data_IF_440697137034
#
_entry.id   IF_440697137034
#
_cell.length_a   1.000
_cell.length_b   1.000
_cell.length_c   1.000
_cell.angle_alpha   90.00
_cell.angle_beta   90.00
_cell.angle_gamma   90.00
#
_symmetry.space_group_name_H-M   'P 1'
#
loop_
_entity.id
_entity.type
_entity.pdbx_description
1 polymer ?
#
# COMPACT_ATOMS: atom_id res chain seq x y z
N UNK A 1 -6.42 -21.23 -5.55
CA UNK A 1 -6.01 -19.82 -5.20
C UNK A 1 -5.79 -19.37 -4.05
N UNK A 2 -4.23 -18.41 -4.10
CA UNK A 2 -3.71 -17.96 -2.83
C UNK A 2 -4.33 -16.33 -3.04
N UNK A 3 -4.26 -16.36 -1.30
CA UNK A 3 -4.57 -14.56 -1.65
C UNK A 3 -4.30 -14.11 -0.17
N UNK A 4 -3.64 -13.13 -0.25
CA UNK A 4 -2.93 -12.15 1.30
C UNK A 4 -3.47 -10.84 1.20
N UNK A 5 -3.91 -10.59 2.37
CA UNK A 5 -4.47 -9.37 2.55
C UNK A 5 -3.63 -8.72 4.14
N UNK A 6 -3.19 -7.79 4.00
CA UNK A 6 -2.46 -6.72 4.31
C UNK A 6 -2.85 -5.73 4.69
N UNK A 7 -2.77 -5.10 5.85
CA UNK A 7 -3.28 -4.07 6.05
C UNK A 7 -1.81 -3.54 7.16
N UNK A 8 -1.69 -1.82 6.88
CA UNK A 8 -1.18 -1.17 7.45
C UNK A 8 -1.33 0.44 8.25
N UNK A 9 -1.88 -0.05 9.66
CA UNK A 9 -2.26 1.04 10.52
C UNK A 9 -1.65 3.00 9.74
N UNK A 10 -2.89 3.66 9.96
CA UNK A 10 -2.64 5.04 9.69
C UNK A 10 -2.44 5.38 8.39
N UNK A 11 -2.41 6.71 8.63
CA UNK A 11 -2.41 7.60 7.09
C UNK A 11 -1.89 7.15 5.56
N UNK A 12 -2.50 6.23 5.02
CA UNK A 12 -1.26 6.13 3.80
C UNK A 12 -0.26 7.37 3.24
N UNK A 13 1.08 6.63 2.81
CA UNK A 13 1.98 7.17 2.37
C UNK A 13 2.16 7.26 0.80
N UNK A 14 2.61 8.34 0.12
CA UNK A 14 3.47 7.93 -1.15
C UNK A 14 4.59 7.67 -1.09
N UNK A 15 5.56 6.79 -2.12
CA UNK A 15 6.56 7.13 -2.16
C UNK A 15 7.67 7.99 -2.62
N UNK A 16 7.98 8.93 -2.05
CA UNK A 16 8.91 9.74 -1.85
C UNK A 16 10.00 10.06 -3.05
N UNK A 17 10.09 10.99 -3.59
CA UNK A 17 10.99 11.12 -4.83
C UNK A 17 12.60 10.45 -4.28
N UNK A 18 13.37 10.67 -5.25
CA UNK A 18 14.59 10.23 -4.56
C UNK A 18 15.46 11.44 -4.20
N UNK A 19 16.30 11.30 -3.34
CA UNK A 19 16.92 12.50 -2.95
C UNK A 19 18.43 12.50 -3.44
N UNK A 20 19.40 13.09 -3.43
CA UNK A 20 20.85 13.02 -3.59
C UNK A 20 21.61 14.11 -2.58
N UNK A 21 22.81 13.31 -2.34
CA UNK A 21 23.96 13.83 -1.40
C UNK A 21 24.32 15.00 -2.37
N UNK A 22 25.53 15.92 -1.46
CA UNK A 22 26.30 16.61 -2.39
C UNK A 22 26.92 15.76 -3.12
N UNK A 23 27.45 14.73 -3.32
CA UNK A 23 28.08 13.81 -3.92
C UNK A 23 27.49 13.34 -5.00
N UNK A 24 26.46 13.49 -5.61
CA UNK A 24 25.35 13.31 -6.47
C UNK A 24 25.05 11.97 -5.87
N UNK A 25 25.03 11.32 -4.82
CA UNK A 25 24.37 9.71 -4.67
C UNK A 25 22.85 9.70 -4.30
N UNK A 26 21.81 9.14 -5.33
CA UNK A 26 20.52 9.29 -4.88
C UNK A 26 20.26 8.41 -3.60
N UNK A 27 19.38 8.47 -3.07
CA UNK A 27 18.74 7.75 -1.64
C UNK A 27 17.31 7.97 -1.39
N UNK A 28 16.62 6.62 -0.92
CA UNK A 28 14.93 7.24 -0.96
C UNK A 28 15.26 8.05 0.28
N UNK A 29 14.09 8.83 0.52
CA UNK A 29 13.62 9.77 2.15
C UNK A 29 13.48 8.75 3.09
N UNK A 30 13.97 8.45 4.10
CA UNK A 30 13.79 8.06 5.45
C UNK A 30 12.34 7.48 5.63
N UNK A 31 11.39 8.34 5.43
CA UNK A 31 9.78 8.23 6.16
C UNK A 31 9.45 7.00 4.75
N UNK A 32 9.74 7.49 3.70
CA UNK A 32 9.56 6.24 2.63
C UNK A 32 10.16 4.61 3.06
N UNK A 33 11.41 4.54 3.78
CA UNK A 33 11.88 3.68 3.80
C UNK A 33 11.11 2.90 5.26
N UNK A 34 10.85 3.71 5.92
CA UNK A 34 10.26 3.15 7.16
C UNK A 34 9.14 2.56 6.86
N UNK A 35 8.28 3.70 5.84
CA UNK A 35 6.65 3.17 5.54
C UNK A 35 7.03 1.87 4.85
N UNK A 36 7.74 1.81 3.81
CA UNK A 36 8.17 0.17 3.28
C UNK A 36 8.59 -0.52 4.11
N UNK A 37 9.10 -0.47 5.16
CA UNK A 37 9.36 -1.60 6.08
C UNK A 37 7.89 -2.18 6.89
N UNK A 38 7.66 -0.80 7.45
CA UNK A 38 6.32 -1.25 8.12
C UNK A 38 5.58 -2.10 7.22
N UNK A 39 4.86 -2.22 5.78
CA UNK A 39 4.58 -2.66 4.62
C UNK A 39 4.72 -4.22 5.09
N UNK A 40 6.23 -4.13 4.41
CA UNK A 40 7.03 -5.22 4.10
C UNK A 40 6.88 -6.32 6.04
N UNK A 41 6.97 -5.73 7.42
CA UNK A 41 6.97 -6.20 8.32
C UNK A 41 5.27 -6.69 8.48
N UNK A 42 4.23 -6.17 7.79
CA UNK A 42 2.47 -6.75 8.33
C UNK A 42 2.56 -7.65 7.28
N UNK A 43 3.40 -7.31 5.82
CA UNK A 43 3.11 -8.79 4.90
C UNK A 43 4.09 -10.07 5.20
N UNK A 44 5.45 -10.02 5.94
CA UNK A 44 5.89 -11.05 6.91
C UNK A 44 4.72 -11.55 7.78
N UNK A 45 4.54 -10.98 8.69
CA UNK A 45 3.28 -11.43 9.56
C UNK A 45 2.58 -12.56 9.01
N UNK A 46 1.67 -11.97 8.09
CA UNK A 46 0.48 -12.43 7.10
C UNK A 46 0.86 -13.61 6.87
N UNK A 47 1.78 -13.48 5.96
CA UNK A 47 2.58 -14.50 5.24
C UNK A 47 3.09 -15.50 6.05
N UNK A 48 3.59 -15.43 7.44
CA UNK A 48 4.05 -16.29 8.52
C UNK A 48 2.54 -16.92 9.07
N UNK A 49 1.78 -16.39 9.38
CA UNK A 49 0.39 -16.51 9.73
C UNK A 49 -0.56 -18.17 8.93
N UNK A 50 -0.15 -17.08 7.71
CA UNK A 50 -0.47 -18.12 6.44
C UNK A 50 0.07 -19.59 5.83
N UNK A 51 1.45 -19.45 6.82
CA UNK A 51 2.55 -20.27 6.35
C UNK A 51 3.06 -20.40 4.80
N UNK A 52 3.21 -19.42 4.20
CA UNK A 52 3.18 -19.43 2.92
C UNK A 52 4.54 -18.98 2.70
N UNK A 53 5.55 -19.12 1.41
CA UNK A 53 7.01 -18.31 1.14
C UNK A 53 6.75 -17.63 0.04
N UNK A 54 7.41 -16.54 -0.15
CA UNK A 54 7.30 -15.80 -1.31
C UNK A 54 6.96 -16.41 -2.65
N UNK A 55 6.11 -15.85 -3.48
CA UNK A 55 5.94 -16.26 -4.63
C UNK A 55 6.75 -15.92 -5.74
N UNK A 56 7.01 -17.02 -6.55
CA UNK A 56 7.45 -16.47 -8.16
C UNK A 56 6.40 -16.39 -9.43
N UNK A 57 4.88 -16.61 -8.58
CA UNK A 57 4.51 -16.63 -9.83
C UNK A 57 3.88 -15.43 -10.02
N UNK A 58 2.82 -15.29 -11.30
CA UNK A 58 2.03 -13.97 -11.49
C UNK A 58 1.10 -13.74 -10.80
N UNK A 59 1.33 -12.44 -10.14
CA UNK A 59 0.21 -11.66 -9.09
C UNK A 59 -0.78 -10.98 -9.69
N UNK A 60 -2.01 -10.84 -9.36
CA UNK A 60 -2.95 -9.70 -8.86
C UNK A 60 -2.72 -8.67 -7.76
N UNK A 61 -2.76 -7.45 -7.81
CA UNK A 61 -2.64 -6.50 -6.52
C UNK A 61 -3.48 -5.68 -6.34
N UNK A 62 -4.35 -5.62 -5.73
CA UNK A 62 -4.94 -4.49 -5.46
C UNK A 62 -4.83 -3.81 -3.80
N UNK A 63 -4.79 -2.48 -4.21
CA UNK A 63 -4.44 -1.30 -3.18
C UNK A 63 -5.40 -0.62 -2.90
N UNK A 64 -6.06 -0.08 -1.43
CA UNK A 64 -7.25 0.90 -0.69
C UNK A 64 -5.99 1.41 0.24
N UNK A 65 -6.11 2.58 -0.64
CA UNK A 65 -5.61 3.98 0.53
C UNK A 65 -7.02 4.45 1.34
N UNK A 66 -7.61 4.00 2.66
CA UNK A 66 -8.13 4.71 3.34
C UNK A 66 -7.40 6.06 3.85
N UNK A 67 -8.25 6.80 3.34
CA UNK A 67 -6.89 8.58 3.76
C UNK A 67 -8.29 9.01 4.97
N UNK A 68 -7.46 9.80 5.69
CA UNK A 68 -7.89 10.27 6.69
C UNK A 68 -9.07 11.54 6.36
N UNK A 69 -9.82 12.20 6.84
CA UNK A 69 -10.80 12.92 6.31
C UNK A 69 -9.92 14.08 7.39
N UNK A 70 -9.56 15.29 6.41
CA UNK A 70 -9.36 16.44 7.73
C UNK A 70 -9.83 17.02 8.30
N UNK A 71 -9.20 17.10 9.79
CA UNK A 71 -10.17 17.63 10.81
C UNK A 71 -10.80 18.91 11.10
N UNK A 72 -10.32 19.88 10.08
CA UNK A 72 -10.53 21.26 9.61
C UNK A 72 -12.06 21.65 8.66
N UNK A 73 -12.41 20.46 8.15
CA UNK A 73 -13.48 20.36 7.39
C UNK A 73 -15.10 20.42 8.10
N UNK A 74 -15.93 21.02 7.83
CA UNK A 74 -17.36 21.15 8.72
C UNK A 74 -17.87 19.50 8.67
N UNK A 75 -18.60 19.74 9.65
CA UNK A 75 -19.22 18.74 10.14
C UNK A 75 -20.13 17.87 8.78
N UNK A 76 -20.90 18.71 7.96
CA UNK A 76 -21.77 18.20 6.80
C UNK A 76 -20.70 17.57 5.83
N UNK A 77 -19.18 18.63 5.58
CA UNK A 77 -18.46 18.12 4.39
C UNK A 77 -17.73 16.68 4.98
N UNK A 78 -17.62 16.34 6.21
CA UNK A 78 -17.24 15.40 6.93
C UNK A 78 -18.12 13.91 6.64
N UNK A 79 -19.64 14.12 6.65
CA UNK A 79 -20.40 13.07 6.82
C UNK A 79 -20.33 12.64 5.26
N UNK A 80 -20.13 14.09 4.30
CA UNK A 80 -20.28 13.78 2.64
C UNK A 80 -18.93 12.95 2.79
N UNK A 81 -17.50 12.99 2.96
CA UNK A 81 -16.72 12.46 2.64
C UNK A 81 -16.78 11.09 2.82
N UNK A 82 -17.43 10.59 4.29
CA UNK A 82 -17.35 9.50 4.98
C UNK A 82 -18.72 8.79 4.03
N UNK A 83 -19.20 9.08 3.38
CA UNK A 83 -20.34 8.58 2.45
C UNK A 83 -19.83 8.30 0.99
N UNK A 84 -19.03 8.80 0.71
CA UNK A 84 -17.96 8.41 -0.58
C UNK A 84 -18.91 9.59 -1.55
N UNK A 85 -19.87 11.09 -0.98
CA UNK A 85 -19.96 12.21 -1.81
C UNK A 85 -18.91 12.93 -2.42
N UNK A 86 -17.69 12.86 -1.70
CA UNK A 86 -16.70 13.72 -1.85
C UNK A 86 -14.92 12.57 -2.37
N UNK A 87 -14.62 12.90 -3.11
CA UNK A 87 -13.24 12.15 -3.91
C UNK A 87 -12.34 12.60 -2.94
N UNK A 88 -10.95 11.59 -2.38
CA UNK A 88 -10.06 11.91 -1.68
C UNK A 88 -8.97 12.55 -2.71
N UNK A 89 -9.15 13.45 -3.14
CA UNK A 89 -8.24 14.35 -4.07
C UNK A 89 -6.98 15.12 -2.91
N UNK A 90 -5.84 15.04 -3.75
CA UNK A 90 -4.75 15.43 -3.22
C UNK A 90 -3.81 14.69 -2.69
N UNK A 91 -2.55 14.88 -2.16
CA UNK A 91 -1.73 14.38 -1.77
C UNK A 91 -1.84 13.36 -0.32
N UNK A 92 -0.83 12.00 -0.66
CA UNK A 92 -0.23 11.46 -1.96
C UNK A 92 -0.78 11.24 -3.24
N UNK A 93 -0.18 10.93 -3.99
CA UNK A 93 -0.54 11.11 -5.43
C UNK A 93 -0.90 9.29 -5.64
N UNK A 94 -1.41 8.79 -6.47
CA UNK A 94 -2.47 7.74 -6.39
C UNK A 94 -1.17 6.30 -6.75
N UNK A 95 -0.35 6.94 -7.66
CA UNK A 95 0.90 6.35 -8.33
C UNK A 95 1.49 6.19 -7.43
N UNK A 96 2.23 6.99 -6.60
CA UNK A 96 3.29 6.85 -5.56
C UNK A 96 2.74 6.29 -4.60
N UNK A 97 1.37 5.96 -4.04
CA UNK A 97 1.00 4.96 -3.72
C UNK A 97 1.14 3.32 -3.77
N UNK A 98 0.94 3.62 -4.99
CA UNK A 98 0.83 2.21 -5.47
C UNK A 98 2.38 1.63 -5.45
N UNK A 99 3.07 2.48 -5.84
CA UNK A 99 4.73 2.32 -6.11
C UNK A 99 5.14 1.87 -4.48
N UNK A 100 4.90 2.68 -3.35
CA UNK A 100 5.42 2.19 -1.91
C UNK A 100 4.62 1.08 -1.36
N UNK A 101 3.18 0.71 -1.81
CA UNK A 101 2.86 -0.33 -1.55
C UNK A 101 3.61 -1.90 -2.72
N UNK A 102 3.86 -1.58 -3.39
CA UNK A 102 4.38 -2.51 -4.21
C UNK A 102 6.14 -2.82 -3.75
N UNK A 103 7.00 -1.82 -3.61
CA UNK A 103 7.96 -1.77 -3.03
C UNK A 103 8.04 -2.96 -1.47
N UNK A 104 7.03 -2.22 -0.55
CA UNK A 104 6.72 -3.07 0.59
C UNK A 104 6.36 -4.60 0.15
N UNK A 105 6.25 -5.12 -0.78
CA UNK A 105 6.05 -6.46 -0.47
C UNK A 105 6.49 -7.06 -1.56
N UNK A 106 7.95 -6.19 -2.05
CA UNK A 106 8.51 -6.97 -2.80
C UNK A 106 9.80 -7.74 -2.14
N UNK A 107 10.58 -8.90 -2.04
CA UNK A 107 11.54 -9.20 -1.38
C UNK A 107 10.98 -10.54 -0.76
N UNK A 108 12.31 -11.20 -0.36
CA UNK A 108 12.11 -12.88 0.09
C UNK A 108 11.28 -12.79 1.89
N UNK A 109 11.77 -11.62 2.19
CA UNK A 109 10.21 -11.36 3.39
C UNK A 109 9.36 -10.54 3.13
N UNK A 110 8.96 -10.59 1.72
CA UNK A 110 7.47 -9.80 1.45
C UNK A 110 6.99 -11.05 0.48
N UNK A 111 6.12 -11.14 -0.29
CA UNK A 111 5.47 -11.41 -0.81
C UNK A 111 5.28 -12.07 -2.36
N UNK A 112 6.52 -11.15 -3.49
CA UNK A 112 6.79 -11.66 -4.42
C UNK A 112 8.12 -11.22 -4.36
N UNK A 113 8.73 -11.79 -5.46
CA UNK A 113 10.21 -11.42 -4.98
C UNK A 113 10.39 -10.12 -5.81
N UNK A 114 9.41 -9.94 -7.13
CA UNK A 114 9.96 -8.80 -8.23
C UNK A 114 8.76 -8.15 -9.03
N UNK A 115 8.74 -6.89 -8.87
CA UNK A 115 7.13 -6.25 -9.23
C UNK A 115 7.14 -6.61 -10.55
N UNK A 116 8.24 -6.92 -11.11
CA UNK A 116 7.97 -7.33 -12.76
C UNK A 116 6.71 -9.03 -13.08
N UNK A 117 6.33 -9.26 -11.37
CA UNK A 117 5.59 -10.38 -11.66
C UNK A 117 4.03 -9.71 -11.65
N UNK A 118 3.74 -8.45 -11.20
CA UNK A 118 2.61 -7.67 -11.10
C UNK A 118 2.04 -7.68 -12.46
N UNK A 119 1.28 -8.43 -12.72
CA UNK A 119 0.34 -8.61 -14.11
C UNK A 119 -1.25 -7.88 -13.79
N UNK A 120 -1.35 -7.34 -12.96
CA UNK A 120 -2.75 -6.40 -12.47
C UNK A 120 -2.70 -5.67 -11.67
N UNK A 121 -2.91 -4.54 -11.64
CA UNK A 121 -3.06 -3.77 -10.81
C UNK A 121 -3.92 -2.56 -10.55
N UNK A 122 -4.69 -2.74 -9.79
CA UNK A 122 -6.40 -1.64 -9.02
C UNK A 122 -5.65 -1.11 -8.10
N UNK A 123 -5.80 0.65 -7.75
CA UNK A 123 -5.36 1.19 -6.74
C UNK A 123 -6.14 2.46 -6.51
N UNK A 124 -6.74 2.34 -5.56
CA UNK A 124 -7.50 3.74 -5.43
C UNK A 124 -7.75 4.64 -3.73
N UNK A 125 -7.45 5.57 -4.03
CA UNK A 125 -7.87 6.09 -2.47
C UNK A 125 -9.31 6.99 -2.47
N UNK A 126 -9.76 6.42 -0.96
CA UNK A 126 -11.09 6.94 -0.80
C UNK A 126 -10.83 7.09 1.04
N UNK A 127 -11.95 7.89 1.56
CA UNK A 127 -11.74 8.09 3.08
C UNK A 127 -12.19 7.12 3.01
N UNK A 128 -11.55 7.46 5.14
CA UNK A 128 -11.81 6.26 5.93
C UNK A 128 -12.88 6.56 6.52
N UNK A 129 -13.34 5.33 7.05
CA UNK A 129 -14.77 5.21 8.55
C UNK A 129 -14.40 5.58 9.26
N UNK A 130 -14.62 7.25 10.32
CA UNK A 130 -13.90 7.13 11.08
C UNK A 130 -13.81 6.51 12.62
N UNK A 131 -14.41 5.69 12.56
CA UNK A 131 -14.47 4.09 13.68
C UNK A 131 -13.33 3.27 13.28
N UNK A 132 -12.45 3.51 11.92
CA UNK A 132 -11.68 2.25 11.10
C UNK A 132 -10.33 3.44 11.59
N UNK A 133 -10.49 4.80 11.84
CA UNK A 133 -9.38 5.48 11.15
C UNK A 133 -8.62 4.97 9.59
N UNK A 134 -7.75 5.92 9.03
CA UNK A 134 -6.71 5.66 7.75
C UNK A 134 -6.19 4.26 7.89
N UNK A 135 -5.66 3.37 6.64
CA UNK A 135 -5.29 2.60 6.65
C UNK A 135 -5.08 2.23 5.39
N UNK A 136 -3.50 1.74 4.96
CA UNK A 136 -3.85 1.35 3.80
C UNK A 136 -4.24 -0.64 3.79
N UNK A 137 -4.86 -0.69 3.01
CA UNK A 137 -4.74 -2.20 2.75
C UNK A 137 -4.14 -2.50 1.24
N UNK A 138 -3.54 -4.02 1.03
CA UNK A 138 -3.12 -4.46 0.20
C UNK A 138 -3.40 -5.84 0.28
N UNK A 139 -4.07 -6.34 -1.14
CA UNK A 139 -4.47 -7.82 -1.40
C UNK A 139 -3.40 -7.90 -2.80
N UNK A 140 -3.02 -9.01 -2.45
CA UNK A 140 -2.24 -10.09 -3.66
C UNK A 140 -2.67 -11.21 -3.23
N UNK A 141 -2.76 -11.80 -4.55
CA UNK A 141 -3.90 -12.74 -5.16
C UNK A 141 -2.69 -13.43 -6.45
N UNK A 142 -2.42 -15.11 -6.55
CA UNK A 142 -2.10 -16.04 -7.45
C UNK A 142 -2.57 -17.53 -7.28
N UNK A 143 -1.92 -18.33 -8.83
CA UNK A 143 -2.31 -19.29 -9.02
C UNK A 143 -0.90 -20.36 -8.40
N UNK A 144 -1.01 -21.19 -7.99
CA UNK A 144 0.33 -22.19 -8.10
C UNK A 144 0.05 -22.83 -8.56
N UNK A 145 -0.77 -23.48 -9.51
CA UNK A 145 -1.01 -24.03 -10.31
C UNK A 145 -0.66 -24.31 -11.85
N UNK A 146 0.06 -24.71 -12.70
CA UNK A 146 0.20 -24.33 -14.17
C UNK A 146 -0.85 -25.34 -14.67
N UNK A 147 -1.44 -24.50 -15.97
CA UNK A 147 -2.66 -25.10 -16.56
C UNK A 147 -1.84 -25.68 -18.10
#
# INVERSE_FOLDING_TARGET
MYRVEIQVSGQPQGKGRPRFTRTGHAYTPPRTVEYEQRIRAAAWAEMQRLNLDATDRPVAVDVIAFMNIPKSWTKKKKLEAEYGAISAVGRPDLDNIAKAALDGITGDTGVIFDDTQVVSLKCKKTFCHPDRGPVLYISVSWTELEE
#
